data_IF_820508465837
#
_entry.id   IF_820508465837
#
_cell.length_a   1.000
_cell.length_b   1.000
_cell.length_c   1.000
_cell.angle_alpha   90.00
_cell.angle_beta   90.00
_cell.angle_gamma   90.00
#
_symmetry.space_group_name_H-M   'P 1'
#
loop_
_entity.id
_entity.type
_entity.pdbx_description
1 polymer ?
#
# COMPACT_ATOMS: atom_id res chain seq x y z
N UNK A 1 0.06 -16.25 -2.47
CA UNK A 1 -0.67 -16.01 -1.48
C UNK A 1 -0.66 -14.73 -1.09
N UNK A 2 -1.90 -13.91 -1.06
CA UNK A 2 -2.18 -12.59 -0.11
C UNK A 2 -1.82 -12.35 1.63
N UNK A 3 -1.31 -11.05 1.88
CA UNK A 3 -0.95 -10.94 2.77
C UNK A 3 -2.38 -9.83 3.01
N UNK A 4 -2.49 -9.49 4.51
CA UNK A 4 -2.56 -8.21 5.15
C UNK A 4 -2.22 -6.89 5.67
N UNK A 5 -2.26 -6.15 4.50
CA UNK A 5 -1.58 -4.65 5.27
C UNK A 5 -2.39 -3.59 5.44
N UNK A 6 -2.01 -2.43 6.11
CA UNK A 6 -2.71 -1.35 6.92
C UNK A 6 -2.14 -0.29 6.29
N UNK A 7 -2.95 0.34 5.51
CA UNK A 7 -2.13 1.23 4.62
C UNK A 7 -2.17 2.93 5.20
N UNK A 8 -0.79 3.51 5.65
CA UNK A 8 -0.67 4.74 6.10
C UNK A 8 -0.72 5.99 5.67
N UNK A 9 -1.34 6.94 5.71
CA UNK A 9 -1.26 8.18 5.21
C UNK A 9 -0.22 8.94 6.52
N UNK A 10 0.65 9.13 6.69
CA UNK A 10 1.61 9.81 7.52
C UNK A 10 1.84 8.95 8.89
N UNK A 11 0.52 9.15 9.13
CA UNK A 11 0.13 8.93 11.18
C UNK A 11 -0.79 8.01 10.71
N UNK A 12 -1.86 7.82 9.81
CA UNK A 12 -3.08 7.55 10.09
C UNK A 12 -3.31 6.15 9.00
N UNK A 13 -4.30 5.31 9.61
CA UNK A 13 -4.46 4.08 8.80
C UNK A 13 -5.83 4.44 7.81
N UNK A 14 -5.43 4.68 6.58
CA UNK A 14 -6.68 4.57 5.46
C UNK A 14 -7.18 3.84 5.11
N UNK A 15 -6.43 2.56 5.01
CA UNK A 15 -7.09 1.51 4.07
C UNK A 15 -6.37 -0.18 4.95
N UNK A 16 -7.48 -0.88 4.29
CA UNK A 16 -6.20 -2.58 4.22
C UNK A 16 -6.48 -3.02 3.31
N UNK A 17 -5.46 -3.48 2.51
CA UNK A 17 -5.13 -3.76 1.08
C UNK A 17 -5.04 -5.17 1.36
N UNK A 18 -4.89 -5.71 0.54
CA UNK A 18 -4.68 -7.54 0.39
C UNK A 18 -3.31 -7.34 -0.99
N UNK A 19 -2.33 -8.31 -0.46
CA UNK A 19 -1.55 -8.20 -1.67
C UNK A 19 -0.39 -9.05 -1.62
N UNK A 20 0.88 -9.50 -2.35
CA UNK A 20 1.20 -10.26 -2.23
C UNK A 20 3.09 -9.66 -1.51
N UNK A 21 2.57 -8.20 -1.76
CA UNK A 21 4.13 -7.06 -1.15
C UNK A 21 3.69 -6.01 -0.44
N UNK A 22 4.58 -5.49 0.15
CA UNK A 22 3.43 -4.29 0.40
C UNK A 22 3.91 -3.36 -0.54
N UNK A 23 4.66 -3.14 -1.15
CA UNK A 23 4.83 -1.99 -2.31
C UNK A 23 3.19 -2.04 -3.01
N UNK A 24 3.14 -3.25 -3.29
CA UNK A 24 2.21 -3.93 -4.49
C UNK A 24 0.83 -3.45 -3.45
N UNK A 25 0.82 -3.76 -2.25
CA UNK A 25 -0.27 -2.79 -1.91
C UNK A 25 -0.34 -1.50 -1.48
N UNK A 26 0.46 -0.61 -1.52
CA UNK A 26 0.45 0.50 -1.67
C UNK A 26 0.11 1.17 -3.31
N UNK A 27 0.61 0.71 -3.77
CA UNK A 27 0.07 0.83 -5.72
C UNK A 27 -1.14 0.42 -5.73
N UNK A 28 -1.67 -0.53 -5.22
CA UNK A 28 -3.10 -0.64 -5.64
C UNK A 28 -3.74 0.38 -4.84
N UNK A 29 -3.55 0.67 -3.57
CA UNK A 29 -4.29 1.74 -2.99
C UNK A 29 -4.58 3.06 -3.18
N UNK A 30 -3.03 3.55 -4.59
CA UNK A 30 -3.01 4.45 -4.88
C UNK A 30 -3.76 4.82 -6.14
N UNK A 31 -3.88 3.11 -6.93
CA UNK A 31 -4.58 3.08 -8.47
C UNK A 31 -6.33 3.11 -7.96
N UNK A 32 -6.39 2.98 -6.52
CA UNK A 32 -8.01 3.02 -6.48
C UNK A 32 -8.83 4.21 -6.42
N UNK A 33 -7.93 5.50 -6.76
CA UNK A 33 -8.62 6.90 -6.84
C UNK A 33 -8.31 7.43 -8.52
N UNK A 34 -7.96 6.32 -9.28
CA UNK A 34 -7.66 6.31 -10.79
C UNK A 34 -6.97 6.92 -11.05
N UNK A 35 -5.61 7.23 -10.39
CA UNK A 35 -4.38 7.53 -11.04
C UNK A 35 -3.59 7.09 -11.82
N UNK A 36 -3.22 7.75 -12.60
CA UNK A 36 -2.00 6.84 -13.25
C UNK A 36 -1.06 6.41 -13.04
N UNK A 37 -0.51 5.43 -13.26
CA UNK A 37 0.83 4.74 -12.54
C UNK A 37 2.29 6.00 -13.08
N UNK A 38 1.73 6.40 -13.79
CA UNK A 38 3.38 7.41 -14.02
C UNK A 38 3.57 8.64 -12.75
N UNK A 39 2.17 8.91 -11.99
CA UNK A 39 1.68 9.58 -10.64
C UNK A 39 2.32 8.99 -9.73
N UNK A 40 2.42 7.33 -9.26
CA UNK A 40 2.89 6.79 -7.91
C UNK A 40 4.17 6.55 -8.72
N UNK A 41 5.16 7.08 -7.34
CA UNK A 41 6.51 6.96 -7.46
C UNK A 41 6.93 6.29 -6.08
N UNK A 42 7.36 4.76 -6.62
CA UNK A 42 7.82 3.51 -5.78
C UNK A 42 9.08 4.82 -4.61
N UNK A 43 9.13 5.21 -3.64
CA UNK A 43 9.80 5.53 -2.44
C UNK A 43 10.75 4.43 -1.94
N UNK A 44 9.99 3.37 -1.47
CA UNK A 44 10.58 2.50 -0.63
C UNK A 44 10.08 1.14 -1.26
N UNK A 45 10.32 0.01 -0.28
CA UNK A 45 9.97 -1.43 -0.32
C UNK A 45 8.43 -1.55 -0.20
N UNK A 46 8.13 -0.80 0.97
CA UNK A 46 6.84 -0.51 1.20
C UNK A 46 6.39 0.64 1.14
N UNK A 47 6.26 1.77 0.65
CA UNK A 47 6.00 3.34 0.35
C UNK A 47 5.80 3.38 -0.94
N UNK A 48 4.83 4.53 -1.20
CA UNK A 48 4.80 5.15 -2.72
C UNK A 48 4.35 7.15 -1.86
N UNK A 49 5.00 7.13 -2.93
CA UNK A 49 4.43 9.04 -3.16
C UNK A 49 3.58 9.11 -4.68
N UNK A 50 2.54 9.81 -4.08
CA UNK A 50 0.87 10.10 -5.38
C UNK A 50 0.67 11.40 -4.76
N UNK A 51 0.86 12.53 -5.47
CA UNK A 51 0.31 14.14 -5.35
C UNK A 51 0.70 14.51 -4.16
N UNK A 52 2.14 14.08 -3.68
CA UNK A 52 2.41 14.82 -2.45
C UNK A 52 1.97 14.37 -1.00
N UNK A 53 1.43 13.03 -1.49
CA UNK A 53 0.49 12.26 -0.43
C UNK A 53 1.72 10.82 -0.30
N UNK A 54 2.04 10.43 0.70
CA UNK A 54 2.81 8.97 1.07
C UNK A 54 1.93 8.14 1.64
N UNK A 55 1.94 7.25 0.83
CA UNK A 55 1.31 6.00 1.35
C UNK A 55 2.26 4.65 1.65
N UNK A 56 2.31 4.43 2.82
CA UNK A 56 2.98 3.06 3.53
C UNK A 56 2.16 2.05 3.41
N UNK A 57 2.51 0.48 3.51
CA UNK A 57 2.04 -0.23 3.36
C UNK A 57 2.98 -1.06 4.81
N UNK A 58 1.92 -1.85 5.93
CA UNK A 58 2.29 -2.05 6.69
C UNK A 58 1.62 -3.61 6.81
N UNK A 59 2.33 -4.87 7.26
CA UNK A 59 2.14 -5.98 7.38
C UNK A 59 1.50 -6.03 8.94
N UNK A 60 0.33 -6.88 8.73
CA UNK A 60 -0.85 -6.94 9.87
C UNK A 60 -0.70 -8.05 10.29
N UNK A 61 -0.98 -8.90 9.40
CA UNK A 61 -1.46 -10.41 8.83
C UNK A 61 -1.07 -11.32 8.13
N UNK A 62 -0.79 -12.63 8.13
CA UNK A 62 -0.52 -13.41 6.81
C UNK A 62 -1.38 -14.10 7.34
N UNK A 63 -1.80 -14.84 6.06
CA UNK A 63 -3.06 -16.02 6.05
C UNK A 63 -2.62 -16.86 6.83
N UNK A 64 -3.52 -17.36 7.81
CA UNK A 64 -3.36 -18.46 8.55
C UNK A 64 -3.04 -19.85 8.07
N UNK A 65 -1.49 -20.44 8.19
CA UNK A 65 -1.60 -21.62 7.83
C UNK A 65 -2.07 -22.73 7.93
N UNK A 66 -3.19 -22.88 9.24
CA UNK A 66 -3.90 -23.83 9.76
C UNK A 66 -5.05 -24.21 9.15
#
# INVERSE_FOLDING_TARGET
MSKKYEIYSGRRVVSIQYSVTPLQAAVDYARSFGSADDEIRRIGVDCVSWRGARFTAVLIAEPDPA
#
